data_IF_277609628616
#
_entry.id   IF_277609628616
#
_cell.length_a   1.000
_cell.length_b   1.000
_cell.length_c   1.000
_cell.angle_alpha   90.00
_cell.angle_beta   90.00
_cell.angle_gamma   90.00
#
_symmetry.space_group_name_H-M   'P 1'
#
loop_
_entity.id
_entity.type
_entity.pdbx_description
1 polymer ?
#
# COMPACT_ATOMS: atom_id res chain seq x y z
N UNK A 1 22.99 35.82 -46.87
CA UNK A 1 23.03 35.93 -45.65
C UNK A 1 21.41 36.65 -45.15
N UNK A 2 21.13 35.75 -44.00
CA UNK A 2 20.63 35.10 -43.39
C UNK A 2 19.39 35.13 -43.19
N UNK A 3 18.41 33.43 -42.84
CA UNK A 3 18.17 32.68 -41.56
C UNK A 3 18.04 31.81 -42.40
N UNK A 4 18.60 30.67 -41.91
CA UNK A 4 18.39 29.02 -41.96
C UNK A 4 18.96 29.01 -40.60
N UNK A 5 17.39 28.92 -39.59
CA UNK A 5 16.86 28.29 -38.46
C UNK A 5 17.63 27.14 -38.15
N UNK A 6 18.49 26.83 -37.30
CA UNK A 6 19.27 26.10 -36.85
C UNK A 6 18.76 25.41 -35.61
N UNK A 7 17.04 25.12 -35.06
CA UNK A 7 16.69 25.02 -34.18
C UNK A 7 16.07 23.61 -34.51
N UNK A 8 16.63 22.61 -33.81
CA UNK A 8 16.32 21.09 -33.55
C UNK A 8 14.84 21.51 -33.16
N UNK A 9 13.74 21.13 -33.73
CA UNK A 9 12.28 20.73 -33.37
C UNK A 9 12.45 20.16 -31.72
N UNK A 10 12.05 20.29 -31.03
CA UNK A 10 11.97 19.35 -29.70
C UNK A 10 11.16 18.35 -29.75
N UNK A 11 11.86 17.39 -29.81
CA UNK A 11 11.13 15.90 -29.79
C UNK A 11 11.23 15.63 -28.50
N UNK A 12 10.18 16.11 -27.65
CA UNK A 12 10.00 15.81 -26.14
C UNK A 12 10.16 14.14 -25.89
N UNK A 13 11.35 13.97 -25.07
CA UNK A 13 11.39 12.52 -24.67
C UNK A 13 10.71 12.13 -23.85
N UNK A 14 10.54 10.30 -23.79
CA UNK A 14 10.17 9.89 -22.81
C UNK A 14 9.28 9.40 -21.92
N UNK A 15 8.11 10.50 -22.34
CA UNK A 15 6.80 9.91 -21.89
C UNK A 15 6.07 8.75 -23.25
N UNK A 16 5.96 7.70 -23.59
CA UNK A 16 5.18 6.54 -23.91
C UNK A 16 3.98 7.86 -24.41
N UNK A 17 4.33 7.45 -26.03
CA UNK A 17 3.41 8.10 -27.03
C UNK A 17 1.95 8.37 -26.45
N UNK A 18 1.88 9.80 -26.10
CA UNK A 18 0.69 10.22 -25.53
C UNK A 18 -0.20 9.80 -26.98
N UNK A 19 -1.31 9.05 -26.53
CA UNK A 19 -2.23 8.77 -27.15
C UNK A 19 -3.02 10.12 -27.54
N UNK A 20 -3.53 11.23 -28.23
CA UNK A 20 -4.39 12.20 -28.16
C UNK A 20 -5.06 12.10 -27.50
N UNK A 21 -5.68 13.44 -27.20
CA UNK A 21 -7.33 13.42 -26.41
C UNK A 21 -8.01 13.60 -26.62
N UNK A 22 -8.70 12.20 -27.52
CA UNK A 22 -9.91 11.93 -27.47
C UNK A 22 -10.87 10.65 -26.29
N UNK A 23 -12.01 11.39 -26.46
CA UNK A 23 -12.92 9.90 -25.66
C UNK A 23 -12.19 8.10 -25.81
N UNK A 24 -12.52 8.24 -25.31
CA UNK A 24 -12.10 6.49 -25.07
C UNK A 24 -12.23 5.69 -26.62
N UNK A 25 -11.60 5.83 -26.90
CA UNK A 25 -11.40 4.46 -28.20
C UNK A 25 -12.25 3.10 -27.84
N UNK A 26 -13.33 2.71 -28.81
CA UNK A 26 -13.78 0.88 -28.21
C UNK A 26 -12.37 0.14 -27.79
N UNK A 27 -11.55 -0.10 -28.53
CA UNK A 27 -10.33 -0.62 -28.42
C UNK A 27 -9.22 -0.22 -27.00
N UNK A 28 -9.34 0.83 -26.91
CA UNK A 28 -9.11 0.92 -25.15
C UNK A 28 -9.91 1.13 -24.16
N UNK A 29 -11.18 1.13 -23.95
CA UNK A 29 -12.49 0.24 -22.94
C UNK A 29 -12.10 -0.87 -23.34
N UNK A 30 -11.80 -1.45 -24.07
CA UNK A 30 -11.75 -3.13 -24.43
C UNK A 30 -10.36 -3.53 -23.58
N UNK A 31 -9.00 -2.74 -23.58
CA UNK A 31 -8.17 -3.25 -22.75
C UNK A 31 -8.08 -2.97 -21.62
N UNK A 32 -8.47 -1.34 -21.05
CA UNK A 32 -8.82 -1.45 -19.82
C UNK A 32 -10.07 -2.23 -19.19
N UNK A 33 -10.92 -3.29 -19.73
CA UNK A 33 -12.06 -3.82 -19.13
C UNK A 33 -11.49 -5.39 -18.81
N UNK A 34 -10.60 -5.39 -20.08
CA UNK A 34 -9.32 -6.84 -19.85
C UNK A 34 -8.48 -6.82 -18.97
N UNK A 35 -8.24 -5.49 -18.88
CA UNK A 35 -7.01 -5.32 -17.70
C UNK A 35 -7.50 -5.45 -16.10
N UNK A 36 -8.71 -5.05 -15.99
CA UNK A 36 -9.46 -4.72 -14.71
C UNK A 36 -10.23 -6.53 -14.48
N UNK A 37 -10.50 -7.44 -15.40
CA UNK A 37 -10.76 -8.35 -14.96
C UNK A 37 -9.63 -8.95 -14.97
N UNK A 38 -8.76 -9.13 -15.20
CA UNK A 38 -7.44 -9.76 -14.64
C UNK A 38 -6.76 -9.16 -13.41
N UNK A 39 -6.39 -7.42 -13.13
CA UNK A 39 -6.52 -7.42 -11.71
C UNK A 39 -7.44 -7.69 -10.99
N UNK A 40 -8.68 -7.99 -11.27
CA UNK A 40 -9.90 -8.33 -10.30
C UNK A 40 -9.28 -9.97 -9.90
N UNK A 41 -9.14 -10.87 -10.55
CA UNK A 41 -8.98 -12.39 -10.67
C UNK A 41 -7.86 -12.44 -10.20
N UNK A 42 -6.58 -11.43 -10.19
CA UNK A 42 -5.49 -11.58 -8.98
C UNK A 42 -5.63 -11.34 -7.85
N UNK A 43 -6.28 -9.93 -7.81
CA UNK A 43 -6.80 -9.30 -6.08
C UNK A 43 -7.50 -11.01 -5.67
N UNK A 44 -8.49 -11.57 -6.13
CA UNK A 44 -9.23 -12.65 -5.76
C UNK A 44 -8.49 -13.75 -5.47
N UNK A 45 -7.20 -13.94 -6.28
CA UNK A 45 -6.62 -15.01 -6.24
C UNK A 45 -5.94 -14.80 -4.70
N UNK A 46 -4.92 -13.87 -5.10
CA UNK A 46 -4.22 -12.85 -3.60
C UNK A 46 -5.07 -13.24 -2.10
N UNK A 47 -6.41 -12.13 -2.26
CA UNK A 47 -6.91 -12.53 -1.15
C UNK A 47 -7.82 -13.92 -1.02
N UNK A 48 -7.86 -14.71 -1.57
CA UNK A 48 -7.98 -16.39 -1.37
C UNK A 48 -7.19 -17.05 -0.27
N UNK A 49 -5.78 -16.73 -0.88
CA UNK A 49 -4.65 -17.41 -0.48
C UNK A 49 -4.52 -16.92 1.13
N UNK A 50 -4.67 -15.29 1.41
CA UNK A 50 -4.61 -14.98 2.15
C UNK A 50 -6.13 -15.25 3.31
N UNK A 51 -7.17 -15.52 3.06
CA UNK A 51 -8.56 -15.81 4.04
C UNK A 51 -8.33 -16.76 4.68
N UNK A 52 -8.04 -17.99 3.27
CA UNK A 52 -7.65 -19.07 3.73
C UNK A 52 -6.87 -19.61 4.59
N UNK A 53 -5.49 -19.50 4.47
CA UNK A 53 -4.32 -19.31 5.77
C UNK A 53 -4.64 -19.02 6.89
N UNK A 54 -6.09 -17.80 7.09
CA UNK A 54 -6.13 -17.09 8.16
C UNK A 54 -7.58 -18.14 8.61
N UNK A 55 -8.35 -18.50 7.90
CA UNK A 55 -9.57 -19.53 8.35
C UNK A 55 -8.75 -20.87 8.81
N UNK A 56 -7.64 -21.47 7.98
CA UNK A 56 -6.60 -22.72 8.50
C UNK A 56 -6.26 -22.54 9.93
N UNK A 57 -6.15 -21.57 10.18
CA UNK A 57 -5.23 -21.22 11.28
C UNK A 57 -6.51 -21.32 12.73
N UNK A 58 -7.75 -20.67 12.25
CA UNK A 58 -8.42 -20.84 13.10
C UNK A 58 -9.29 -21.76 13.26
N UNK A 59 -9.70 -22.45 12.25
CA UNK A 59 -10.23 -23.84 12.19
C UNK A 59 -9.56 -25.04 13.11
N UNK A 60 -8.07 -25.12 12.94
CA UNK A 60 -7.04 -25.78 13.20
C UNK A 60 -7.20 -26.03 15.08
N UNK A 61 -7.78 -24.93 15.91
CA UNK A 61 -7.88 -24.48 17.21
C UNK A 61 -9.29 -24.34 17.60
N UNK A 62 -10.52 -24.53 16.78
CA UNK A 62 -11.61 -24.61 17.79
C UNK A 62 -11.93 -26.46 17.75
N UNK A 63 -10.59 -27.45 18.35
CA UNK A 63 -10.93 -28.43 19.17
C UNK A 63 -11.50 -28.01 20.37
N UNK A 64 -12.47 -29.27 21.09
CA UNK A 64 -13.15 -29.23 21.71
C UNK A 64 -12.80 -28.96 23.50
N UNK A 65 -11.40 -28.24 23.47
CA UNK A 65 -11.30 -28.48 24.83
C UNK A 65 -11.50 -26.72 25.25
N UNK A 66 -11.83 -25.89 24.96
CA UNK A 66 -12.31 -24.66 25.66
C UNK A 66 -13.79 -24.69 25.83
N UNK A 67 -14.85 -25.25 26.09
CA UNK A 67 -15.99 -25.18 26.33
C UNK A 67 -16.63 -25.08 27.91
N UNK A 68 -15.06 -24.82 28.81
CA UNK A 68 -15.51 -25.48 30.53
C UNK A 68 -14.74 -24.45 31.29
N UNK A 69 -14.52 -23.24 30.64
CA UNK A 69 -13.88 -21.80 31.12
C UNK A 69 -14.58 -21.06 31.65
N UNK A 70 -15.52 -20.56 30.62
CA UNK A 70 -16.40 -19.43 30.24
C UNK A 70 -17.68 -19.50 31.55
N UNK A 71 -17.41 -19.45 32.50
CA UNK A 71 -18.56 -19.01 33.81
C UNK A 71 -17.86 -18.20 35.13
N UNK A 72 -17.70 -17.29 34.35
CA UNK A 72 -16.78 -16.38 35.64
C UNK A 72 -16.93 -14.80 35.49
N UNK A 73 -18.10 -14.61 36.06
CA UNK A 73 -17.95 -12.94 36.64
C UNK A 73 -17.77 -11.73 35.29
N UNK A 74 -18.69 -10.63 35.04
CA UNK A 74 -19.13 -9.31 34.88
C UNK A 74 -18.57 -8.59 35.87
N UNK A 75 -17.79 -7.62 35.33
CA UNK A 75 -18.24 -6.09 35.91
C UNK A 75 -16.89 -5.35 35.34
N UNK A 76 -16.95 -4.72 34.51
CA UNK A 76 -16.54 -3.32 34.02
C UNK A 76 -16.16 -2.59 33.11
N UNK A 77 -16.94 -1.50 32.94
CA UNK A 77 -16.60 -1.58 31.13
C UNK A 77 -15.56 -0.34 30.23
N UNK A 78 -14.95 -0.16 29.12
CA UNK A 78 -14.59 0.71 28.82
C UNK A 78 -13.04 0.79 29.14
N UNK A 79 -12.04 0.15 29.83
CA UNK A 79 -10.73 0.11 29.24
C UNK A 79 -9.75 -0.70 29.76
N UNK A 80 -10.21 -2.06 30.15
CA UNK A 80 -9.93 -3.02 30.63
C UNK A 80 -9.40 -4.25 29.08
N UNK A 81 -10.63 -4.03 27.94
CA UNK A 81 -10.57 -5.24 26.65
C UNK A 81 -10.02 -4.94 25.99
N UNK A 82 -9.09 -3.58 25.79
CA UNK A 82 -8.29 -3.00 24.47
C UNK A 82 -6.99 -3.90 24.65
N UNK A 83 -6.28 -3.54 25.74
CA UNK A 83 -5.48 -4.36 26.47
C UNK A 83 -5.13 -5.60 26.57
N UNK A 84 -6.76 -6.62 26.68
CA UNK A 84 -6.42 -8.00 26.30
C UNK A 84 -6.59 -8.46 25.21
N UNK A 85 -6.79 -7.62 23.86
CA UNK A 85 -7.32 -8.07 23.04
C UNK A 85 -5.77 -8.10 21.93
N UNK A 86 -5.32 -6.94 22.11
CA UNK A 86 -3.70 -6.96 21.29
C UNK A 86 -3.22 -8.43 21.65
N UNK A 87 -2.85 -8.74 23.04
CA UNK A 87 -1.85 -9.96 23.16
C UNK A 87 -3.13 -11.34 23.02
N UNK A 88 -4.31 -11.00 22.70
CA UNK A 88 -5.17 -12.24 22.46
C UNK A 88 -4.60 -12.97 21.10
N UNK A 89 -4.58 -14.33 21.26
CA UNK A 89 -4.84 -14.97 19.67
C UNK A 89 -5.64 -14.34 18.80
N UNK A 90 -6.79 -14.32 18.93
CA UNK A 90 -7.74 -13.63 18.04
C UNK A 90 -6.97 -12.04 17.48
N UNK A 91 -6.68 -11.35 18.73
CA UNK A 91 -6.14 -9.82 18.40
C UNK A 91 -4.95 -10.50 17.53
N UNK A 92 -3.92 -11.12 17.49
CA UNK A 92 -2.42 -11.29 16.73
C UNK A 92 -2.89 -12.06 15.61
N UNK A 93 -4.27 -12.75 15.67
CA UNK A 93 -4.45 -13.28 14.36
C UNK A 93 -4.74 -12.53 13.27
N UNK A 94 -5.62 -11.55 13.52
CA UNK A 94 -6.35 -10.00 12.99
C UNK A 94 -5.00 -9.20 12.82
N UNK A 95 -4.09 -8.75 13.18
CA UNK A 95 -3.13 -7.92 13.03
C UNK A 95 -2.39 -9.08 11.75
N UNK A 96 -1.65 -9.79 11.99
CA UNK A 96 -0.84 -10.78 11.08
C UNK A 96 -1.63 -10.68 9.64
N UNK A 97 -2.74 -10.87 9.84
CA UNK A 97 -3.96 -11.10 8.67
C UNK A 97 -3.89 -9.56 7.94
N UNK A 98 -4.13 -8.42 8.77
CA UNK A 98 -3.98 -7.02 8.22
C UNK A 98 -2.72 -6.82 7.69
N UNK A 99 -1.54 -7.60 8.35
CA UNK A 99 -0.18 -7.31 7.88
C UNK A 99 0.13 -8.21 6.41
N UNK A 100 0.06 -9.32 6.43
CA UNK A 100 0.02 -10.16 5.11
C UNK A 100 -0.94 -9.71 4.19
N UNK A 101 -1.71 -9.22 4.37
CA UNK A 101 -2.42 -8.27 3.25
C UNK A 101 -2.35 -7.17 2.68
N UNK A 102 -1.56 -6.27 3.63
CA UNK A 102 -0.62 -5.00 3.01
C UNK A 102 0.17 -5.58 2.21
N UNK A 103 0.87 -6.72 2.94
CA UNK A 103 2.12 -7.17 2.37
C UNK A 103 1.79 -7.66 0.77
N UNK A 104 0.51 -8.21 0.41
CA UNK A 104 0.04 -8.61 -1.15
C UNK A 104 -0.03 -6.83 -1.73
N UNK A 105 -0.56 -6.12 -1.10
CA UNK A 105 -0.73 -4.80 -1.74
C UNK A 105 0.85 -4.61 -2.23
N UNK A 106 1.53 -4.42 -1.31
CA UNK A 106 3.12 -3.72 -1.69
C UNK A 106 3.72 -4.86 -2.77
N UNK A 107 3.71 -5.91 -2.95
CA UNK A 107 4.27 -6.77 -3.95
C UNK A 107 3.23 -6.49 -4.94
N UNK A 108 1.96 -6.14 -5.13
CA UNK A 108 1.50 -5.79 -6.85
C UNK A 108 1.85 -4.46 -6.87
N UNK A 109 2.37 -3.09 -5.80
CA UNK A 109 3.11 -1.97 -6.11
C UNK A 109 4.20 -2.65 -6.76
N UNK A 110 5.31 -3.14 -5.89
CA UNK A 110 6.61 -3.70 -6.60
C UNK A 110 7.54 -4.25 -7.98
N UNK A 111 5.83 -5.29 -8.04
CA UNK A 111 6.04 -5.50 -9.30
C UNK A 111 5.59 -5.14 -10.14
N UNK A 112 4.84 -3.99 -9.87
CA UNK A 112 4.53 -3.28 -11.55
C UNK A 112 5.44 -2.11 -11.49
N UNK A 113 6.15 -1.64 -10.62
CA UNK A 113 7.38 -0.79 -10.67
C UNK A 113 8.53 -1.43 -11.14
N UNK A 114 8.99 -2.82 -10.63
CA UNK A 114 9.87 -3.22 -11.47
C UNK A 114 9.74 -3.73 -12.73
N UNK A 115 8.68 -3.46 -13.34
CA UNK A 115 7.86 -4.01 -14.79
C UNK A 115 8.44 -2.48 -15.44
N UNK A 116 8.09 -1.78 -14.82
CA UNK A 116 8.01 -0.22 -15.27
C UNK A 116 9.85 -0.03 -15.35
N UNK A 117 10.59 -0.06 -14.17
CA UNK A 117 12.05 -0.03 -14.64
C UNK A 117 12.68 -0.67 -15.48
N UNK A 118 12.30 -1.73 -15.46
CA UNK A 118 13.01 -2.96 -16.84
C UNK A 118 12.25 -2.55 -18.08
N UNK A 119 11.18 -1.80 -18.13
CA UNK A 119 10.61 -1.27 -19.72
C UNK A 119 9.60 -2.47 -20.44
N UNK A 120 9.42 -3.64 -19.85
CA UNK A 120 9.03 -4.48 -20.48
C UNK A 120 7.01 -4.06 -20.58
N UNK A 121 6.85 -4.20 -22.08
CA UNK A 121 5.78 -3.29 -23.08
C UNK A 121 4.64 -4.72 -22.80
N UNK A 122 4.94 -5.53 -23.42
CA UNK A 122 3.88 -6.52 -23.10
C UNK A 122 3.11 -6.76 -21.68
N UNK A 123 3.53 -6.52 -20.56
CA UNK A 123 2.86 -6.37 -19.17
C UNK A 123 2.26 -4.75 -18.70
N UNK A 124 2.13 -4.15 -20.17
CA UNK A 124 1.35 -2.65 -19.95
C UNK A 124 0.18 -2.53 -19.39
N UNK A 125 -0.54 -3.34 -19.25
CA UNK A 125 -2.22 -3.74 -18.05
C UNK A 125 -1.35 -3.01 -16.96
N UNK A 126 0.04 -3.17 -15.99
CA UNK A 126 0.54 -3.37 -14.61
C UNK A 126 0.50 -2.26 -14.29
N UNK A 127 0.81 -0.89 -15.17
CA UNK A 127 0.99 0.23 -14.99
C UNK A 127 -0.47 0.93 -13.66
N UNK A 128 -1.50 -0.21 -13.81
CA UNK A 128 -2.55 0.22 -13.30
C UNK A 128 -2.28 -0.69 -11.61
N UNK A 129 -1.43 -1.52 -11.31
CA UNK A 129 -1.65 -1.99 -10.11
C UNK A 129 -1.30 -1.05 -8.82
N UNK A 130 -0.24 -0.01 -9.27
CA UNK A 130 0.27 0.72 -7.89
C UNK A 130 -0.90 1.26 -7.85
N UNK A 131 -1.64 2.39 -8.53
CA UNK A 131 -2.93 3.16 -8.35
C UNK A 131 -3.90 2.41 -7.29
N UNK A 132 -4.14 1.05 -7.69
CA UNK A 132 -5.33 0.24 -8.05
C UNK A 132 -4.74 -0.53 -6.54
N UNK A 133 -3.54 -1.02 -5.93
CA UNK A 133 -3.43 -1.53 -4.76
C UNK A 133 -3.41 -0.16 -3.78
N UNK A 134 -3.15 0.73 -3.72
CA UNK A 134 -3.41 1.96 -2.83
C UNK A 134 -4.46 2.67 -3.02
N UNK A 135 -5.12 2.89 -3.59
CA UNK A 135 -6.62 2.37 -3.08
C UNK A 135 -7.68 1.76 -2.35
N UNK A 136 -7.58 0.31 -3.10
CA UNK A 136 -8.05 -0.61 -2.22
C UNK A 136 -7.69 -0.92 -1.14
N UNK A 137 -5.97 -0.86 -0.84
CA UNK A 137 -5.45 -1.38 0.77
C UNK A 137 -5.82 0.30 1.58
N UNK A 138 -6.06 1.34 1.10
CA UNK A 138 -6.69 2.44 1.12
C UNK A 138 -8.09 2.34 2.06
N UNK A 139 -8.60 2.01 1.63
CA UNK A 139 -10.34 1.53 1.98
C UNK A 139 -10.03 0.86 2.65
N UNK A 140 -9.46 -0.42 2.64
CA UNK A 140 -9.40 -1.60 3.87
C UNK A 140 -8.41 -1.32 5.06
N UNK A 141 -7.75 -0.01 4.96
CA UNK A 141 -7.15 0.41 5.93
C UNK A 141 -8.23 1.56 7.13
N UNK A 142 -9.27 2.30 6.07
CA UNK A 142 -10.25 3.01 6.66
C UNK A 142 -11.25 1.80 7.55
N UNK A 143 -11.66 0.73 6.51
CA UNK A 143 -12.73 -0.26 7.30
C UNK A 143 -12.94 -1.05 8.16
N UNK A 144 -11.25 -1.72 7.64
CA UNK A 144 -11.64 -3.07 8.22
C UNK A 144 -9.95 -3.06 9.36
N UNK A 145 -8.99 -2.32 9.33
CA UNK A 145 -7.86 -2.64 9.34
C UNK A 145 -7.92 -2.41 11.28
N UNK A 146 -9.16 -2.00 11.88
CA UNK A 146 -9.39 -1.71 13.57
C UNK A 146 -10.56 -2.24 13.67
N UNK A 147 -10.73 -3.12 14.31
CA UNK A 147 -11.73 -4.61 14.14
C UNK A 147 -13.22 -3.32 14.92
N UNK A 148 -12.29 -2.18 16.39
CA UNK A 148 -13.38 -1.70 16.97
C UNK A 148 -13.74 -0.51 16.73
N UNK A 149 -12.99 0.07 15.42
CA UNK A 149 -12.84 1.37 14.98
C UNK A 149 -14.59 1.73 13.65
N UNK A 150 -14.66 3.16 13.95
CA UNK A 150 -16.17 3.32 12.68
C UNK A 150 -15.35 2.86 11.57
N UNK A 151 -16.03 2.24 10.47
CA UNK A 151 -17.62 2.63 10.62
C UNK A 151 -17.88 0.84 10.85
N UNK A 152 -16.94 -0.41 10.71
CA UNK A 152 -17.37 -1.35 11.51
C UNK A 152 -17.38 -1.66 12.96
N UNK A 153 -16.78 -1.33 13.60
CA UNK A 153 -16.80 -1.49 15.01
C UNK A 153 -17.80 -0.25 15.87
N UNK A 154 -17.18 -0.61 17.40
CA UNK A 154 -18.34 -0.06 18.03
C UNK A 154 -18.11 1.39 18.33
N UNK A 155 -16.58 1.96 18.21
CA UNK A 155 -15.96 3.57 17.96
C UNK A 155 -16.87 4.38 16.97
N UNK A 156 -17.40 5.82 17.72
CA UNK A 156 -18.31 6.68 17.03
C UNK A 156 -16.86 7.35 16.13
N UNK A 157 -16.99 7.91 15.26
CA UNK A 157 -16.33 8.97 13.98
C UNK A 157 -14.97 9.98 15.36
N UNK A 158 -16.02 9.77 16.29
CA UNK A 158 -15.13 10.65 17.42
C UNK A 158 -14.21 10.48 18.16
N UNK A 159 -14.18 8.84 18.17
CA UNK A 159 -13.53 8.20 19.12
C UNK A 159 -12.59 7.63 18.38
N UNK A 160 -12.76 7.57 16.93
CA UNK A 160 -11.87 6.93 15.98
C UNK A 160 -11.37 8.24 15.87
N UNK A 161 -10.99 9.44 15.58
CA UNK A 161 -10.19 9.94 14.99
C UNK A 161 -9.85 11.43 16.05
N UNK A 162 -10.53 11.06 17.24
CA UNK A 162 -10.04 12.28 18.54
C UNK A 162 -9.70 11.43 19.60
N UNK A 163 -9.88 10.12 19.66
CA UNK A 163 -9.61 9.44 20.61
C UNK A 163 -8.16 8.91 20.95
N UNK A 164 -7.43 8.66 22.18
CA UNK A 164 -6.19 8.23 22.24
C UNK A 164 -5.62 7.41 22.33
N UNK A 165 -5.96 6.70 21.18
CA UNK A 165 -5.32 5.09 20.26
C UNK A 165 -4.63 5.49 18.97
N UNK A 166 -3.56 5.67 18.93
CA UNK A 166 -2.55 6.20 18.16
C UNK A 166 -2.46 5.76 17.15
N UNK A 167 -2.53 3.86 17.41
CA UNK A 167 -2.96 2.75 16.54
C UNK A 167 -3.50 3.00 15.43
N UNK A 168 -4.83 3.09 15.79
CA UNK A 168 -6.00 3.54 15.14
C UNK A 168 -5.80 5.25 14.32
N UNK A 169 -5.56 5.59 14.57
CA UNK A 169 -5.54 7.06 14.29
C UNK A 169 -4.07 6.61 12.78
N UNK A 170 -3.25 6.35 13.58
CA UNK A 170 -2.33 5.98 12.68
C UNK A 170 -2.98 5.21 11.13
N UNK A 171 -3.45 4.11 11.56
CA UNK A 171 -4.05 2.97 10.35
C UNK A 171 -5.16 4.12 9.46
N UNK A 172 -6.16 4.84 10.20
CA UNK A 172 -6.50 5.95 9.61
C UNK A 172 -6.02 6.86 8.76
N UNK A 173 -5.12 7.89 9.15
CA UNK A 173 -3.97 8.45 8.73
C UNK A 173 -3.63 7.58 7.06
N UNK A 174 -3.07 6.54 7.41
CA UNK A 174 -2.29 5.88 6.50
C UNK A 174 -3.50 5.35 5.15
N UNK A 175 -4.44 5.20 5.62
CA UNK A 175 -5.67 4.87 4.67
C UNK A 175 -6.19 6.03 4.09
N UNK A 176 -6.11 6.88 4.53
CA UNK A 176 -6.40 8.63 3.71
C UNK A 176 -4.91 8.54 2.99
N UNK A 177 -3.93 8.76 3.32
CA UNK A 177 -3.13 9.23 2.19
C UNK A 177 -2.99 7.95 1.10
N UNK A 178 -3.24 6.85 1.58
CA UNK A 178 -3.12 5.80 0.41
C UNK A 178 -4.03 6.09 -0.16
N UNK A 179 -5.20 6.32 -0.10
CA UNK A 179 -6.28 6.68 -1.24
C UNK A 179 -6.32 7.84 -1.63
N UNK A 180 -5.56 9.28 -1.09
CA UNK A 180 -5.15 10.25 -2.03
C UNK A 180 -3.93 9.79 -2.86
N UNK A 181 -2.76 9.39 -2.47
CA UNK A 181 -2.07 9.30 -3.15
C UNK A 181 -2.00 8.36 -4.68
N UNK A 182 -2.87 7.11 -3.95
CA UNK A 182 -3.63 6.40 -5.26
C UNK A 182 -4.52 6.93 -6.32
N UNK A 183 -5.20 7.77 -5.67
CA UNK A 183 -6.17 8.31 -6.86
C UNK A 183 -5.39 9.38 -8.03
N UNK A 184 -4.10 10.22 -7.13
CA UNK A 184 -2.97 11.13 -8.12
C UNK A 184 -2.20 10.46 -9.37
N UNK A 185 -1.56 9.15 -8.42
CA UNK A 185 -0.81 7.77 -9.11
C UNK A 185 -2.15 7.46 -10.49
N UNK A 186 -3.01 7.30 -10.22
CA UNK A 186 -4.00 7.05 -11.38
C UNK A 186 -4.63 8.28 -12.41
N UNK A 187 -4.75 9.02 -11.89
CA UNK A 187 -4.96 10.51 -12.57
C UNK A 187 -3.60 10.77 -13.55
N UNK A 188 -2.42 10.55 -13.35
CA UNK A 188 -1.15 10.84 -13.63
C UNK A 188 -1.08 9.57 -14.70
N UNK A 189 -1.38 8.72 -14.46
CA UNK A 189 -0.81 7.29 -15.15
C UNK A 189 -2.08 7.08 -16.60
N UNK A 190 -3.65 8.17 -16.57
CA UNK A 190 -4.35 8.11 -17.43
C UNK A 190 -4.19 8.97 -17.96
N UNK A 191 -3.28 9.99 -17.66
CA UNK A 191 -3.04 11.46 -18.72
C UNK A 191 -3.92 12.54 -18.26
N UNK A 192 -4.40 12.70 -16.91
CA UNK A 192 -4.88 13.78 -16.35
C UNK A 192 -4.27 14.91 -15.62
N UNK A 193 -3.17 14.58 -15.27
CA UNK A 193 -2.37 15.43 -14.90
C UNK A 193 -0.72 15.04 -15.40
N UNK A 194 -0.31 16.14 -16.32
CA UNK A 194 0.88 16.70 -16.96
C UNK A 194 1.64 17.13 -16.59
N UNK A 195 1.03 18.12 -15.24
CA UNK A 195 2.23 18.47 -14.59
C UNK A 195 3.13 17.76 -13.88
N UNK A 196 4.72 17.93 -13.87
CA UNK A 196 5.47 17.28 -12.98
C UNK A 196 5.67 16.70 -11.50
N UNK A 197 4.47 17.90 -10.84
CA UNK A 197 4.96 18.26 -9.32
C UNK A 197 4.18 17.08 -8.71
N UNK A 198 3.09 16.70 -9.84
CA UNK A 198 2.19 15.70 -9.23
C UNK A 198 3.20 14.14 -9.50
N UNK A 199 4.11 14.13 -9.42
CA UNK A 199 5.09 12.92 -9.39
C UNK A 199 5.41 13.16 -7.49
N UNK A 200 5.23 13.81 -6.69
CA UNK A 200 6.12 13.82 -6.00
C UNK A 200 5.19 13.33 -4.75
N UNK A 201 3.94 12.86 -4.66
CA UNK A 201 2.94 12.38 -4.07
C UNK A 201 3.41 10.98 -3.41
N UNK A 202 4.06 10.12 -4.43
CA UNK A 202 4.07 9.03 -4.25
C UNK A 202 5.03 8.85 -3.05
N UNK A 203 6.49 9.35 -3.83
CA UNK A 203 7.43 9.43 -3.11
C UNK A 203 7.65 10.11 -1.79
N UNK A 204 6.72 11.07 -1.47
CA UNK A 204 6.75 11.81 -0.13
C UNK A 204 5.83 10.74 0.84
N UNK A 205 5.15 10.13 0.43
CA UNK A 205 4.34 9.06 0.78
C UNK A 205 5.03 7.85 1.08
N UNK A 206 5.93 7.59 0.72
CA UNK A 206 6.98 6.40 1.37
C UNK A 206 7.50 6.84 2.14
N UNK A 207 8.37 8.12 2.16
CA UNK A 207 9.49 8.82 3.89
C UNK A 207 8.33 8.90 4.32
N UNK A 208 7.23 9.95 4.79
CA UNK A 208 6.27 9.76 5.64
C UNK A 208 5.77 8.94 6.19
N UNK A 209 5.08 7.82 5.57
CA UNK A 209 5.22 6.98 5.93
C UNK A 209 5.50 5.80 6.75
N UNK A 210 7.07 5.91 5.61
CA UNK A 210 8.40 5.09 6.72
C UNK A 210 8.75 5.53 7.84
N UNK A 211 8.50 7.06 7.70
CA UNK A 211 8.80 7.73 9.13
C UNK A 211 7.93 7.80 10.35
N UNK A 212 6.79 7.39 10.12
CA UNK A 212 5.63 7.29 10.87
C UNK A 212 5.91 5.59 11.51
N UNK A 213 6.20 4.58 10.46
CA UNK A 213 6.50 3.54 10.92
C UNK A 213 7.05 3.33 12.59
N UNK A 214 8.63 4.25 12.05
CA UNK A 214 9.63 4.24 13.75
C UNK A 214 8.41 4.40 15.29
N UNK A 215 7.63 4.86 14.91
CA UNK A 215 6.79 5.72 15.85
C UNK A 215 4.67 4.64 16.50
N UNK A 216 5.24 2.97 15.40
CA UNK A 216 3.84 2.71 15.22
C UNK A 216 4.40 1.39 16.12
N UNK A 217 3.14 1.13 16.77
CA UNK A 217 2.99 0.29 18.30
C UNK A 217 1.68 -0.16 18.67
N UNK A 218 1.19 -1.68 18.37
CA UNK A 218 0.45 -2.20 19.07
C UNK A 218 0.14 -2.25 20.80
N UNK A 219 0.52 -1.23 21.19
CA UNK A 219 0.13 -1.18 22.60
C UNK A 219 1.16 -1.77 23.48
N UNK A 220 0.71 -2.54 24.85
CA UNK A 220 1.47 -3.60 25.58
C UNK A 220 1.54 -4.94 24.87
N UNK A 221 1.63 -4.85 23.65
CA UNK A 221 1.44 -6.59 22.98
C UNK A 221 3.05 -7.31 23.96
N UNK A 222 2.64 -8.72 23.77
CA UNK A 222 3.58 -9.45 24.74
C UNK A 222 5.28 -9.26 23.32
N UNK A 223 5.21 -9.48 22.13
CA UNK A 223 6.22 -9.06 21.26
C UNK A 223 6.31 -7.77 20.31
N UNK A 224 6.18 -6.91 21.61
CA UNK A 224 6.38 -5.22 20.53
C UNK A 224 7.71 -5.04 20.44
N UNK A 225 8.76 -5.83 21.26
CA UNK A 225 10.14 -5.82 20.83
C UNK A 225 10.54 -6.26 19.11
N UNK A 226 9.74 -7.47 18.76
CA UNK A 226 9.76 -7.86 17.40
C UNK A 226 9.31 -7.18 16.38
N UNK A 227 8.02 -6.58 16.84
CA UNK A 227 7.07 -5.72 16.56
C UNK A 227 7.89 -4.40 15.56
N UNK A 228 8.38 -3.50 16.68
CA UNK A 228 8.78 -2.57 16.63
C UNK A 228 10.10 -2.93 15.20
N UNK A 229 11.21 -4.35 15.59
CA UNK A 229 11.95 -4.27 14.51
C UNK A 229 11.83 -4.37 13.17
N UNK A 230 10.49 -5.14 13.09
CA UNK A 230 10.35 -5.29 11.84
C UNK A 230 9.40 -4.10 11.08
N UNK A 231 8.82 -3.26 12.25
CA UNK A 231 8.53 -1.98 12.11
C UNK A 231 9.59 -0.90 11.55
N UNK A 232 10.79 -0.84 11.81
CA UNK A 232 12.10 -0.18 12.29
C UNK A 232 13.00 -0.40 10.44
N UNK A 233 12.65 -1.94 9.99
CA UNK A 233 12.79 -2.38 9.22
C UNK A 233 11.98 -1.91 8.16
N UNK A 234 11.07 -1.83 8.30
CA UNK A 234 10.13 -1.34 6.89
C UNK A 234 10.42 0.63 6.75
N UNK A 235 10.19 0.73 7.80
CA UNK A 235 10.45 2.12 8.21
C UNK A 235 11.95 2.67 6.99
N UNK A 236 12.85 2.19 7.44
CA UNK A 236 13.79 2.35 6.81
C UNK A 236 14.03 2.07 5.31
N UNK A 237 13.47 1.05 4.47
CA UNK A 237 13.11 0.82 3.52
C UNK A 237 12.21 2.03 2.81
N UNK A 238 11.29 2.24 3.42
CA UNK A 238 10.15 2.84 2.90
C UNK A 238 10.97 4.41 2.63
N UNK A 239 11.79 4.87 3.37
CA UNK A 239 12.36 6.26 3.59
C UNK A 239 13.47 5.84 2.03
N UNK A 240 14.16 4.82 2.29
CA UNK A 240 14.88 4.91 0.80
C UNK A 240 14.48 4.75 -0.54
N UNK A 241 13.64 3.94 -0.32
CA UNK A 241 12.99 3.87 -1.21
C UNK A 241 12.31 5.29 -1.60
N UNK A 242 11.21 6.06 -0.98
CA UNK A 242 10.73 6.91 -1.24
C UNK A 242 12.12 8.27 -2.14
N UNK A 243 13.13 7.96 -1.41
CA UNK A 243 14.40 9.04 -1.55
C UNK A 243 15.36 8.85 -2.96
N UNK A 244 15.29 7.67 -3.16
CA UNK A 244 15.44 7.10 -4.22
C UNK A 244 14.29 7.31 -5.59
N UNK A 245 13.38 7.28 -5.67
CA UNK A 245 12.19 7.45 -6.52
C UNK A 245 12.23 9.06 -6.72
N UNK A 246 12.38 9.84 -5.38
CA UNK A 246 12.32 11.40 -5.59
C UNK A 246 14.21 11.90 -6.59
N UNK A 247 15.34 11.39 -6.17
CA UNK A 247 16.47 11.47 -6.75
C UNK A 247 16.19 10.90 -8.37
N UNK A 248 15.38 9.91 -8.53
CA UNK A 248 15.29 9.59 -9.95
C UNK A 248 14.67 10.55 -10.77
N UNK A 249 13.35 11.00 -10.46
CA UNK A 249 12.09 12.04 -10.90
C UNK A 249 13.04 13.16 -11.02
N UNK A 250 13.84 13.77 -10.12
CA UNK A 250 15.05 14.92 -10.16
C UNK A 250 15.97 14.48 -11.71
N UNK A 251 16.73 13.56 -11.00
CA UNK A 251 17.72 13.65 -12.07
C UNK A 251 17.69 13.24 -13.72
N UNK A 252 16.11 12.57 -13.56
CA UNK A 252 15.53 12.59 -15.18
C UNK A 252 14.88 13.49 -15.99
N UNK A 253 14.78 15.07 -15.36
CA UNK A 253 14.62 16.08 -15.43
C UNK A 253 15.58 16.64 -15.84
N UNK A 254 17.13 16.04 -15.83
CA UNK A 254 18.41 16.56 -16.32
C UNK A 254 18.80 16.37 -17.06
N UNK A 255 18.62 14.62 -17.83
CA UNK A 255 19.15 13.89 -18.08
C UNK A 255 18.17 13.28 -18.95
N UNK A 256 18.33 13.22 -20.86
CA UNK A 256 16.98 12.79 -21.56
C UNK A 256 17.00 11.30 -22.04
N UNK A 257 17.81 10.18 -21.30
CA UNK A 257 18.51 9.07 -22.27
C UNK A 257 18.52 7.82 -21.47
N UNK A 258 19.17 8.10 -19.60
CA UNK A 258 19.43 7.05 -18.95
C UNK A 258 18.30 5.80 -18.19
N UNK A 259 18.50 4.82 -17.84
CA UNK A 259 17.53 4.26 -17.46
C UNK A 259 18.12 4.36 -15.76
N UNK A 260 17.47 4.75 -15.09
CA UNK A 260 17.97 5.34 -13.65
C UNK A 260 17.85 4.29 -12.82
N UNK A 261 18.94 3.99 -12.19
CA UNK A 261 19.66 2.67 -11.41
C UNK A 261 18.33 2.65 -10.23
N UNK A 262 18.04 4.05 -9.82
CA UNK A 262 17.33 4.60 -8.61
C UNK A 262 16.26 4.23 -8.92
N UNK A 263 15.10 4.08 -9.98
CA UNK A 263 13.82 3.12 -10.39
C UNK A 263 14.17 1.52 -9.87
N UNK A 264 15.17 1.04 -10.32
CA UNK A 264 15.36 -0.10 -9.92
C UNK A 264 15.20 0.03 -7.94
N UNK A 265 16.03 0.46 -7.48
CA UNK A 265 16.12 0.61 -5.62
C UNK A 265 14.75 0.62 -5.50
N UNK A 266 13.84 1.93 -5.76
CA UNK A 266 13.10 1.91 -5.33
C UNK A 266 11.96 0.69 -5.81
N UNK A 267 11.91 0.05 -6.78
CA UNK A 267 11.15 -1.34 -6.66
C UNK A 267 11.64 -2.32 -6.23
N UNK A 268 12.91 -2.56 -5.84
CA UNK A 268 13.00 -3.82 -5.36
C UNK A 268 12.65 -3.41 -3.76
N UNK A 269 13.09 -2.62 -3.62
CA UNK A 269 12.92 -2.28 -1.72
C UNK A 269 10.82 -2.36 -1.50
N UNK A 270 10.63 -1.86 -2.35
CA UNK A 270 9.03 -1.87 -2.56
C UNK A 270 8.69 -3.46 -2.50
N UNK A 271 9.39 -3.97 -2.98
CA UNK A 271 9.26 -5.79 -3.13
C UNK A 271 9.78 -6.66 -2.30
N UNK A 272 10.59 -6.00 -1.31
CA UNK A 272 11.07 -6.37 -0.25
C UNK A 272 10.58 -5.94 1.61
N UNK A 273 9.84 -5.03 1.20
CA UNK A 273 8.88 -4.51 2.07
C UNK A 273 7.84 -5.41 1.72
N UNK A 274 7.42 -5.91 0.89
CA UNK A 274 6.17 -6.52 0.76
C UNK A 274 6.36 -8.27 0.82
N UNK A 275 7.08 -8.54 1.35
CA UNK A 275 8.13 -9.72 0.88
C UNK A 275 7.88 -10.01 2.78
N UNK A 276 8.32 -9.03 3.33
CA UNK A 276 8.91 -8.66 4.81
C UNK A 276 7.15 -8.98 5.44
N UNK A 277 6.27 -8.56 4.81
CA UNK A 277 4.83 -8.07 5.57
C UNK A 277 4.19 -9.49 5.13
N UNK A 278 4.24 -10.39 4.32
CA UNK A 278 4.26 -11.61 3.89
C UNK A 278 4.54 -12.66 4.96
N UNK A 279 5.49 -12.37 5.55
CA UNK A 279 6.39 -13.11 6.50
C UNK A 279 6.36 -12.26 7.71
N UNK A 280 5.18 -11.81 7.99
CA UNK A 280 5.17 -11.08 9.60
C UNK A 280 5.07 -11.97 10.33
N UNK A 281 4.93 -11.71 11.36
CA UNK A 281 4.42 -12.56 12.63
C UNK A 281 4.88 -11.51 13.88
N UNK A 282 3.88 -12.51 14.81
CA UNK A 282 3.88 -11.49 16.06
C UNK A 282 4.53 -12.27 17.32
#
# INVERSE_FOLDING_TARGET
MPETSFWPIRIVGWAVRFLPKSLLSPRQCVSLLQSGLLLLGLFILLFSVVAVSHSTAQSADQSPAHALAEQGTHHSHASSSDHEWEGSRQGVAYSEFNHHLAGVFLLLIGLGEVRQALGWASLAWSRVLLPSALIVAGMFLLIWSDHDAWPVGSMTIAQTFGGDDPEVLQHKVYGILALAVGAVEFARRVGWFDHTLWAAPLPLFAIVGGLMLFAHSHGDHPAAHKIALHHAMMGTMAITAGSSKLISGWRSRQLIAERSYWEIVWACLVVAIGLQLLIYSE
#
